data_IF_037481955815
#
_entry.id   IF_037481955815
#
_cell.length_a   1.000
_cell.length_b   1.000
_cell.length_c   1.000
_cell.angle_alpha   90.00
_cell.angle_beta   90.00
_cell.angle_gamma   90.00
#
_symmetry.space_group_name_H-M   'P 1'
#
loop_
_entity.id
_entity.type
_entity.pdbx_description
1 polymer ?
#
# COMPACT_ATOMS: atom_id res chain seq x y z
N UNK A 1 -3.35 -16.21 18.76
CA UNK A 1 -3.50 -14.81 17.80
C UNK A 1 -2.48 -14.55 16.67
N UNK A 2 -3.20 -14.40 15.68
CA UNK A 2 -2.90 -13.89 13.95
C UNK A 2 -1.67 -12.55 14.56
N UNK A 3 -0.69 -12.95 13.92
CA UNK A 3 0.45 -11.77 14.11
C UNK A 3 0.77 -11.36 12.36
N UNK A 4 0.37 -10.21 11.96
CA UNK A 4 1.12 -9.94 10.63
C UNK A 4 2.26 -9.02 10.60
N UNK A 5 3.17 -8.60 9.63
CA UNK A 5 4.65 -8.30 9.67
C UNK A 5 4.56 -7.76 7.83
N UNK A 6 5.34 -6.90 7.92
CA UNK A 6 5.83 -6.57 6.54
C UNK A 6 6.99 -6.18 6.19
N UNK A 7 7.11 -7.08 4.94
CA UNK A 7 9.15 -7.18 4.89
C UNK A 7 9.32 -6.41 3.71
N UNK A 8 9.91 -5.10 3.52
CA UNK A 8 10.24 -4.74 2.03
C UNK A 8 11.31 -5.97 1.55
N UNK A 9 11.13 -6.17 0.13
CA UNK A 9 11.53 -6.56 -0.75
C UNK A 9 12.88 -5.88 -1.56
N UNK A 10 13.63 -5.48 -1.96
CA UNK A 10 13.69 -5.08 -3.03
C UNK A 10 13.80 -6.06 -4.41
N UNK A 11 13.46 -5.59 -5.74
CA UNK A 11 13.62 -6.52 -6.88
C UNK A 11 14.39 -5.89 -7.86
N UNK A 12 14.73 -6.79 -8.72
CA UNK A 12 15.85 -7.17 -9.62
C UNK A 12 15.22 -6.65 -10.97
N UNK A 13 14.59 -5.77 -11.67
CA UNK A 13 14.05 -4.63 -12.67
C UNK A 13 14.71 -4.45 -13.66
N UNK A 14 14.93 -5.57 -14.78
CA UNK A 14 15.09 -4.76 -16.26
C UNK A 14 14.36 -3.30 -16.88
N UNK A 15 15.10 -3.03 -17.61
CA UNK A 15 14.34 -1.64 -17.96
C UNK A 15 12.61 -1.82 -18.57
N UNK A 16 12.83 -2.81 -19.55
CA UNK A 16 11.50 -3.05 -20.25
C UNK A 16 10.82 -3.30 -19.51
N UNK A 17 11.03 -4.32 -18.41
CA UNK A 17 9.82 -4.71 -17.31
C UNK A 17 9.68 -3.43 -16.28
N UNK A 18 10.35 -2.82 -16.07
CA UNK A 18 10.03 -1.43 -15.45
C UNK A 18 9.45 -0.12 -16.03
N UNK A 19 9.39 -0.34 -17.32
CA UNK A 19 8.38 0.62 -17.83
C UNK A 19 6.75 -0.39 -17.83
N UNK A 20 7.04 -1.31 -18.03
CA UNK A 20 5.98 -1.95 -17.63
C UNK A 20 5.21 -1.65 -16.09
N UNK A 21 6.11 -2.04 -15.45
CA UNK A 21 5.54 -1.69 -13.91
C UNK A 21 5.12 -0.01 -14.12
N UNK A 22 5.94 0.87 -14.20
CA UNK A 22 5.44 2.19 -14.26
C UNK A 22 3.80 2.31 -15.03
N UNK A 23 3.44 2.24 -16.00
CA UNK A 23 2.35 2.14 -16.87
C UNK A 23 1.32 1.84 -15.80
N UNK A 24 1.47 0.35 -15.18
CA UNK A 24 1.03 -0.66 -14.36
C UNK A 24 0.65 0.38 -13.15
N UNK A 25 1.55 1.24 -12.28
CA UNK A 25 1.26 1.63 -11.49
C UNK A 25 0.56 3.07 -11.45
N UNK A 26 0.93 3.72 -13.19
CA UNK A 26 0.22 4.87 -13.13
C UNK A 26 -1.50 4.57 -13.84
N UNK A 27 -1.68 3.36 -14.12
CA UNK A 27 -3.24 2.85 -14.47
C UNK A 27 -4.07 2.89 -13.42
N UNK A 28 -3.14 2.04 -12.36
CA UNK A 28 -3.91 2.09 -10.69
C UNK A 28 -4.21 2.75 -9.97
N UNK A 29 -2.85 4.16 -9.64
CA UNK A 29 -3.54 5.31 -9.14
C UNK A 29 -4.39 6.08 -9.71
N UNK A 30 -4.78 6.02 -11.08
CA UNK A 30 -5.48 6.71 -11.78
C UNK A 30 -6.93 6.56 -11.72
N UNK A 31 -6.99 4.57 -11.54
CA UNK A 31 -8.22 3.46 -11.00
C UNK A 31 -8.70 3.85 -9.87
N UNK A 32 -7.61 4.07 -8.86
CA UNK A 32 -7.78 4.27 -7.64
C UNK A 32 -8.62 5.92 -6.90
N UNK A 33 -7.98 6.89 -8.06
CA UNK A 33 -8.41 8.18 -7.90
C UNK A 33 -9.71 8.77 -8.57
N UNK A 34 -10.15 7.82 -9.46
CA UNK A 34 -11.16 7.94 -10.24
C UNK A 34 -12.00 7.60 -9.47
N UNK A 35 -12.10 6.19 -8.48
CA UNK A 35 -13.16 5.70 -7.52
C UNK A 35 -13.00 6.52 -6.20
N UNK A 36 -12.08 7.34 -6.04
CA UNK A 36 -12.20 8.45 -4.67
C UNK A 36 -12.76 9.47 -5.13
N UNK A 37 -12.85 10.16 -6.34
CA UNK A 37 -13.84 11.00 -7.20
C UNK A 37 -14.91 10.68 -7.18
N UNK A 38 -15.57 9.52 -7.31
CA UNK A 38 -16.79 9.04 -7.34
C UNK A 38 -17.15 9.00 -6.14
N UNK A 39 -16.62 8.58 -5.32
CA UNK A 39 -17.15 8.20 -3.67
C UNK A 39 -17.21 9.48 -3.02
N UNK A 40 -16.36 10.50 -3.79
CA UNK A 40 -16.42 11.43 -2.72
C UNK A 40 -17.94 12.63 -3.15
N UNK A 41 -18.71 11.93 -4.30
CA UNK A 41 -19.47 13.32 -4.93
C UNK A 41 -20.56 13.06 -3.62
N UNK A 42 -21.39 14.53 -3.86
CA UNK A 42 -22.63 14.75 -3.02
C UNK A 42 -22.30 14.48 -1.58
N UNK A 43 -23.73 14.84 -0.74
CA UNK A 43 -23.39 14.97 0.59
C UNK A 43 -22.45 13.82 1.31
N UNK A 44 -23.38 12.59 1.03
CA UNK A 44 -23.11 11.45 2.00
C UNK A 44 -21.62 10.75 0.60
N UNK A 45 -21.01 10.61 1.31
CA UNK A 45 -19.68 9.59 0.81
C UNK A 45 -20.24 8.45 0.84
N UNK A 46 -19.61 7.59 -0.64
CA UNK A 46 -19.74 6.23 -0.98
C UNK A 46 -18.89 5.24 -0.42
N UNK A 47 -18.62 4.83 0.88
CA UNK A 47 -17.88 3.35 1.36
C UNK A 47 -17.83 2.44 1.64
N UNK A 48 -19.60 1.67 0.75
CA UNK A 48 -19.25 0.54 0.11
C UNK A 48 -18.53 0.40 -0.98
N UNK A 49 -17.57 -1.20 -0.62
CA UNK A 49 -17.00 -1.53 -2.17
C UNK A 49 -17.86 -2.50 -2.92
N UNK A 50 -18.87 -2.64 -2.33
CA UNK A 50 -19.74 -3.42 -3.74
C UNK A 50 -20.86 -2.53 -4.24
N UNK A 51 -21.27 -1.22 -3.78
CA UNK A 51 -21.35 -0.16 -4.73
C UNK A 51 -20.57 0.27 -5.14
N UNK A 52 -19.42 0.88 -5.27
CA UNK A 52 -18.42 1.24 -5.64
C UNK A 52 -17.33 0.63 -7.06
N UNK A 53 -18.00 -0.88 -6.58
CA UNK A 53 -17.64 -1.92 -7.75
C UNK A 53 -18.38 -2.33 -8.69
N UNK A 54 -20.46 -1.96 -8.37
CA UNK A 54 -21.21 -1.25 -9.65
C UNK A 54 -21.32 -0.17 -10.36
N UNK A 55 -20.69 0.63 -9.13
CA UNK A 55 -20.70 2.08 -10.05
C UNK A 55 -19.73 2.57 -10.92
N UNK A 56 -18.48 2.26 -10.55
CA UNK A 56 -17.24 2.12 -11.31
C UNK A 56 -16.48 1.14 -12.21
N UNK A 57 -16.76 -0.07 -12.32
CA UNK A 57 -15.76 -0.92 -12.51
C UNK A 57 -15.84 -0.95 -13.89
N UNK A 58 -17.11 -0.94 -14.81
CA UNK A 58 -17.27 -0.69 -15.91
C UNK A 58 -16.25 0.23 -16.91
N UNK A 59 -16.27 1.76 -16.26
CA UNK A 59 -15.67 2.94 -16.80
C UNK A 59 -14.21 2.66 -16.45
N UNK A 60 -13.64 2.12 -15.26
CA UNK A 60 -12.67 1.98 -15.00
C UNK A 60 -11.67 0.68 -16.05
N UNK A 61 -12.25 -0.06 -15.80
CA UNK A 61 -12.16 -1.36 -17.29
C UNK A 61 -11.77 -0.69 -18.65
N UNK A 62 -12.83 0.10 -18.83
CA UNK A 62 -12.67 0.62 -20.44
C UNK A 62 -11.68 1.64 -20.11
N UNK A 63 -11.36 2.59 -19.11
CA UNK A 63 -10.10 3.23 -19.17
C UNK A 63 -9.08 2.93 -19.01
N UNK A 64 -8.87 1.58 -18.58
CA UNK A 64 -7.66 1.12 -18.10
C UNK A 64 -7.10 -0.32 -19.19
N UNK A 65 -6.08 -0.63 -19.02
CA UNK A 65 -5.68 -2.18 -19.35
C UNK A 65 -5.59 -2.89 -18.18
N UNK A 66 -5.56 -2.64 -17.28
CA UNK A 66 -5.12 -3.45 -15.96
C UNK A 66 -6.48 -4.69 -15.63
N UNK A 67 -5.38 -5.91 -15.53
CA UNK A 67 -6.09 -6.98 -15.31
C UNK A 67 -7.01 -6.12 -13.86
N UNK A 68 -8.44 -7.04 -14.01
CA UNK A 68 -9.81 -7.40 -13.05
C UNK A 68 -9.24 -7.40 -11.95
N UNK A 69 -8.39 -8.49 -11.04
CA UNK A 69 -8.28 -7.69 -9.73
C UNK A 69 -7.34 -6.99 -9.29
N UNK A 70 -6.65 -6.08 -10.46
CA UNK A 70 -5.64 -4.97 -10.27
C UNK A 70 -6.95 -3.75 -9.78
N UNK A 71 -7.80 -3.82 -10.65
CA UNK A 71 -8.94 -2.69 -10.72
C UNK A 71 -10.18 -2.80 -8.98
N UNK A 72 -9.99 -4.11 -9.22
CA UNK A 72 -10.55 -4.41 -7.49
C UNK A 72 -9.72 -3.87 -6.35
N UNK A 73 -8.53 -3.99 -6.64
CA UNK A 73 -7.38 -3.56 -5.43
C UNK A 73 -7.69 -2.42 -5.60
N UNK A 74 -7.47 -1.23 -6.39
CA UNK A 74 -7.52 -0.30 -6.57
C UNK A 74 -8.71 0.19 -5.98
N UNK A 75 -9.81 -0.18 -6.55
CA UNK A 75 -10.97 0.23 -5.67
C UNK A 75 -11.10 -0.04 -4.61
N UNK A 76 -10.72 -0.75 -3.44
CA UNK A 76 -10.54 -1.68 -2.31
C UNK A 76 -9.60 -0.59 -1.69
N UNK A 77 -8.26 0.02 -2.05
CA UNK A 77 -7.38 0.95 -1.61
C UNK A 77 -8.63 2.22 -1.75
N UNK A 78 -9.30 2.77 -2.53
CA UNK A 78 -9.80 4.14 -2.14
C UNK A 78 -10.88 3.95 -1.57
N UNK A 79 -11.47 2.73 -1.68
CA UNK A 79 -13.06 2.58 -0.25
C UNK A 79 -12.52 2.82 1.10
N UNK A 80 -11.56 1.92 1.31
CA UNK A 80 -10.48 1.96 2.63
C UNK A 80 -10.23 3.55 2.94
N UNK A 81 -9.61 4.28 1.63
CA UNK A 81 -9.65 5.63 2.21
C UNK A 81 -10.62 6.35 2.52
N UNK A 82 -11.70 6.26 1.56
CA UNK A 82 -13.06 7.44 1.53
C UNK A 82 -13.30 6.82 3.00
N UNK A 83 -13.35 5.92 3.52
CA UNK A 83 -14.08 5.50 5.03
C UNK A 83 -13.12 5.75 6.11
N UNK A 84 -12.04 5.45 5.96
CA UNK A 84 -11.03 6.20 6.52
C UNK A 84 -11.56 8.04 6.77
N UNK A 85 -11.01 8.31 5.96
CA UNK A 85 -11.76 9.92 6.09
C UNK A 85 -12.83 10.26 6.87
N UNK A 86 -14.07 9.42 6.40
CA UNK A 86 -15.50 9.62 7.14
C UNK A 86 -15.32 9.20 8.23
N UNK A 87 -14.87 8.16 9.05
CA UNK A 87 -14.53 8.03 10.39
C UNK A 87 -13.51 8.96 11.06
N UNK A 88 -12.58 9.86 10.49
CA UNK A 88 -12.42 10.87 11.00
C UNK A 88 -12.82 12.35 11.26
N UNK A 89 -14.28 12.17 10.41
CA UNK A 89 -15.26 13.36 10.43
C UNK A 89 -16.44 12.82 11.87
N UNK A 90 -16.38 11.47 11.73
CA UNK A 90 -17.35 11.46 13.18
C UNK A 90 -16.61 11.32 14.35
N UNK A 91 -15.24 11.49 14.33
CA UNK A 91 -14.68 11.92 15.78
C UNK A 91 -14.61 13.31 15.66
N UNK A 92 -15.00 13.99 14.71
CA UNK A 92 -14.45 15.74 14.63
C UNK A 92 -13.36 16.16 14.32
N UNK A 93 -12.58 15.19 13.82
CA UNK A 93 -11.68 15.53 13.11
C UNK A 93 -11.78 16.40 11.37
N UNK A 94 -10.90 17.07 11.04
CA UNK A 94 -10.84 17.36 9.15
C UNK A 94 -10.23 16.43 9.00
N UNK A 95 -10.90 16.08 7.51
CA UNK A 95 -10.10 14.96 6.35
C UNK A 95 -10.44 15.44 5.54
N UNK A 96 -9.91 15.81 4.26
CA UNK A 96 -10.13 16.33 3.28
C UNK A 96 -10.68 14.88 2.12
N UNK A 97 -10.82 14.65 1.11
CA UNK A 97 -11.02 14.12 -0.18
C UNK A 97 -9.16 13.54 -0.11
N UNK A 98 -9.57 12.08 0.18
CA UNK A 98 -7.86 11.18 -0.31
C UNK A 98 -7.59 11.46 -1.52
N UNK A 99 -6.50 11.65 -2.03
CA UNK A 99 -5.66 11.64 -3.55
C UNK A 99 -4.70 10.74 -3.03
N UNK A 100 -4.02 9.56 -4.11
CA UNK A 100 -3.18 9.13 -4.17
C UNK A 100 -2.14 9.28 -5.11
N UNK A 101 -0.89 9.81 -4.93
CA UNK A 101 0.11 10.70 -6.15
C UNK A 101 1.61 9.42 -5.56
N UNK A 102 1.79 8.88 -4.48
CA UNK A 102 3.04 7.81 -4.45
C UNK A 102 2.64 7.00 -5.27
N UNK A 103 3.54 6.59 -5.89
CA UNK A 103 4.01 5.24 -7.35
C UNK A 103 3.95 4.46 -6.49
N UNK A 104 2.32 3.68 -6.08
CA UNK A 104 2.32 2.53 -5.53
C UNK A 104 1.16 1.65 -6.08
N UNK A 105 1.26 0.22 -6.36
CA UNK A 105 -0.03 -0.46 -6.38
C UNK A 105 0.13 -2.00 -5.59
N UNK A 106 -1.59 -2.45 -5.35
CA UNK A 106 -1.61 -2.81 -4.35
C UNK A 106 -2.04 -4.64 -4.80
N UNK A 107 -1.04 -5.69 -4.53
CA UNK A 107 -1.55 -6.86 -5.19
C UNK A 107 -1.82 -8.03 -4.27
N UNK A 108 -2.69 -8.91 -4.58
CA UNK A 108 -3.36 -9.84 -3.99
C UNK A 108 -3.13 -11.14 -4.92
N UNK A 109 -3.10 -12.70 -4.36
CA UNK A 109 -2.73 -13.23 -4.74
C UNK A 109 -3.68 -14.14 -5.81
N UNK A 110 -4.58 -13.20 -6.22
CA UNK A 110 -4.89 -13.43 -7.81
C UNK A 110 -4.07 -12.50 -8.78
N UNK A 111 -3.52 -11.42 -8.29
CA UNK A 111 -2.78 -10.96 -9.40
C UNK A 111 -1.49 -11.05 -9.09
N UNK A 112 -1.10 -11.45 -7.89
CA UNK A 112 0.99 -12.05 -7.81
C UNK A 112 0.81 -13.09 -7.82
N UNK A 113 1.62 -14.27 -7.77
CA UNK A 113 2.11 -15.52 -7.19
C UNK A 113 3.43 -15.29 -6.65
N UNK A 114 4.04 -15.37 -5.52
CA UNK A 114 4.83 -15.40 -4.42
C UNK A 114 5.58 -16.83 -4.54
N UNK A 115 7.16 -17.05 -5.47
CA UNK A 115 7.59 -17.61 -5.26
C UNK A 115 8.86 -17.22 -4.20
N UNK A 116 9.69 -18.45 -3.92
CA UNK A 116 10.70 -18.43 -2.54
C UNK A 116 12.19 -17.16 -3.21
N UNK A 117 12.01 -16.92 -4.79
CA UNK A 117 13.41 -16.14 -5.39
C UNK A 117 12.86 -15.40 -5.95
N UNK A 118 11.59 -15.05 -6.86
CA UNK A 118 10.83 -14.12 -7.74
C UNK A 118 9.50 -14.43 -7.62
N UNK A 119 8.86 -13.15 -7.75
CA UNK A 119 7.51 -12.82 -8.14
C UNK A 119 6.55 -12.95 -9.73
N UNK A 120 5.91 -13.34 -9.49
CA UNK A 120 5.19 -13.35 -10.89
C UNK A 120 3.78 -12.20 -10.52
N UNK A 121 3.84 -11.13 -11.31
CA UNK A 121 3.21 -9.30 -11.25
C UNK A 121 2.39 -9.81 -12.16
N UNK A 122 0.82 -9.15 -12.21
CA UNK A 122 -0.39 -9.06 -13.20
C UNK A 122 0.60 -7.62 -13.60
N UNK A 123 0.84 -7.28 -15.09
CA UNK A 123 0.85 -6.01 -15.64
C UNK A 123 -0.24 -5.62 -16.72
N UNK A 124 0.00 -4.26 -17.47
CA UNK A 124 -1.19 -3.79 -17.88
C UNK A 124 -0.95 -4.96 -19.54
N UNK A 125 0.21 -5.48 -19.40
CA UNK A 125 0.20 -6.02 -20.60
C UNK A 125 0.14 -7.83 -20.15
N UNK A 126 0.42 -8.20 -19.12
CA UNK A 126 0.25 -9.55 -18.91
C UNK A 126 0.94 -9.53 -17.48
N UNK A 127 1.80 -10.94 -17.36
CA UNK A 127 2.56 -11.33 -16.36
C UNK A 127 4.21 -10.73 -16.55
N UNK A 128 4.40 -10.34 -15.61
CA UNK A 128 5.90 -10.53 -15.69
C UNK A 128 6.62 -11.55 -14.40
N UNK A 129 8.26 -11.79 -14.81
CA UNK A 129 8.19 -12.24 -13.42
C UNK A 129 9.82 -11.65 -13.03
N UNK A 130 9.65 -11.50 -11.69
CA UNK A 130 10.94 -10.29 -11.22
C UNK A 130 11.61 -10.59 -10.32
N UNK A 131 13.06 -11.22 -9.91
CA UNK A 131 13.41 -11.52 -9.40
C UNK A 131 13.76 -10.94 -8.29
N UNK A 132 14.23 -11.60 -6.58
CA UNK A 132 14.14 -10.66 -5.55
C UNK A 132 15.64 -10.61 -5.54
N UNK A 133 16.24 -9.53 -4.77
CA UNK A 133 17.37 -9.03 -4.12
C UNK A 133 17.21 -8.94 -2.68
N UNK A 134 17.65 -10.71 -2.27
CA UNK A 134 17.61 -10.70 -0.86
C UNK A 134 18.91 -10.94 -0.17
N UNK A 135 18.58 -10.43 1.09
CA UNK A 135 20.31 -11.24 1.66
C UNK A 135 20.42 -12.36 1.82
N UNK A 136 21.69 -12.21 2.66
CA UNK A 136 22.17 -13.96 2.92
C UNK A 136 20.93 -14.57 4.33
N UNK A 137 20.25 -15.73 3.92
CA UNK A 137 19.84 -16.42 5.62
C UNK A 137 20.19 -16.68 6.13
N UNK A 138 21.13 -17.09 5.79
CA UNK A 138 22.05 -16.84 7.49
C UNK A 138 22.24 -15.59 8.46
N UNK A 139 21.85 -14.29 7.57
CA UNK A 139 21.83 -12.97 8.74
C UNK A 139 20.44 -13.09 9.63
N UNK A 140 20.48 -12.78 10.53
CA UNK A 140 19.25 -12.30 11.41
C UNK A 140 18.77 -10.53 10.85
N UNK A 141 17.86 -10.91 10.00
CA UNK A 141 17.28 -10.00 9.20
C UNK A 141 15.87 -10.35 9.40
N UNK A 142 14.69 -8.94 9.01
CA UNK A 142 13.50 -9.53 8.79
C UNK A 142 12.98 -10.30 7.91
N UNK A 143 13.94 -10.27 6.98
CA UNK A 143 13.54 -11.87 5.79
C UNK A 143 13.63 -12.76 6.19
N UNK A 144 15.03 -13.29 6.69
CA UNK A 144 14.68 -14.35 7.36
C UNK A 144 14.04 -14.65 8.62
N UNK A 145 13.61 -13.79 9.19
CA UNK A 145 12.35 -14.06 10.68
C UNK A 145 10.85 -14.56 9.86
N UNK A 146 11.20 -13.82 8.90
CA UNK A 146 9.52 -13.50 8.55
C UNK A 146 8.75 -14.05 6.96
N UNK A 147 10.30 -14.58 6.00
CA UNK A 147 10.02 -14.48 4.89
C UNK A 147 10.53 -16.46 4.95
N UNK A 148 11.64 -16.68 5.16
CA UNK A 148 12.20 -17.79 5.32
C UNK A 148 11.58 -18.78 6.05
N UNK A 149 10.70 -18.44 7.07
CA UNK A 149 10.08 -18.56 7.97
C UNK A 149 8.75 -19.89 7.75
N UNK A 150 8.63 -20.69 7.17
CA UNK A 150 7.41 -21.59 6.66
C UNK A 150 6.18 -21.59 8.14
N UNK A 151 6.37 -20.43 9.55
CA UNK A 151 5.49 -20.35 10.19
C UNK A 151 4.66 -19.00 9.63
N UNK A 152 5.01 -18.32 9.06
CA UNK A 152 4.41 -17.36 7.74
C UNK A 152 4.27 -17.01 6.92
N UNK A 153 2.79 -16.94 6.37
CA UNK A 153 2.59 -17.42 4.91
C UNK A 153 2.63 -15.59 4.34
N UNK A 154 2.88 -15.42 2.93
CA UNK A 154 2.63 -14.52 2.49
C UNK A 154 1.00 -14.29 1.89
N UNK A 155 0.39 -13.26 2.44
CA UNK A 155 -1.27 -12.94 1.76
C UNK A 155 -1.04 -11.65 0.51
N UNK A 156 -0.47 -11.00 0.78
CA UNK A 156 -0.29 -9.92 -0.68
C UNK A 156 0.89 -8.90 -0.31
N UNK A 157 0.95 -8.33 -1.16
CA UNK A 157 1.76 -7.13 -1.78
C UNK A 157 1.90 -5.67 -1.46
N UNK A 158 2.37 -4.70 -1.32
CA UNK A 158 2.21 -3.40 -2.04
C UNK A 158 3.57 -3.24 -3.48
N UNK A 159 3.18 -2.30 -4.29
CA UNK A 159 4.37 -2.67 -4.87
C UNK A 159 4.62 -1.03 -4.70
N UNK A 160 6.31 -0.91 -4.61
CA UNK A 160 6.27 0.50 -4.21
C UNK A 160 7.48 0.92 -5.45
N UNK A 161 7.41 2.74 -6.12
CA UNK A 161 8.91 2.90 -6.64
C UNK A 161 9.51 4.01 -5.84
N UNK A 162 11.00 3.98 -5.75
CA UNK A 162 11.55 5.15 -4.90
C UNK A 162 12.82 5.07 -5.35
N UNK A 163 13.74 6.04 -5.22
CA UNK A 163 14.95 6.31 -5.63
C UNK A 163 15.55 5.40 -6.91
N UNK A 164 14.28 5.38 -7.98
CA UNK A 164 14.76 4.86 -8.94
C UNK A 164 15.02 3.27 -9.19
N UNK A 165 14.54 2.58 -7.53
CA UNK A 165 14.30 1.36 -7.60
C UNK A 165 12.90 0.63 -7.08
N UNK A 166 12.72 -0.32 -7.62
CA UNK A 166 11.49 -1.10 -6.98
C UNK A 166 11.61 -1.64 -5.62
N UNK A 167 10.73 -2.14 -5.53
CA UNK A 167 10.39 -2.90 -3.81
C UNK A 167 8.84 -3.19 -4.00
N UNK A 168 8.80 -4.30 -3.30
CA UNK A 168 7.51 -5.33 -3.30
C UNK A 168 7.75 -5.26 -1.89
N UNK A 169 6.76 -4.42 -0.88
CA UNK A 169 6.08 -4.84 1.02
C UNK A 169 5.54 -5.90 0.82
N UNK A 170 6.05 -7.06 1.08
CA UNK A 170 5.15 -8.53 1.05
C UNK A 170 4.74 -8.05 2.51
N UNK A 171 3.09 -8.64 2.48
CA UNK A 171 2.53 -8.98 3.91
C UNK A 171 2.39 -9.98 4.01
N UNK A 172 2.76 -10.52 5.49
CA UNK A 172 3.57 -11.75 5.72
C UNK A 172 2.02 -12.32 7.11
N UNK A 173 1.92 -13.48 7.43
CA UNK A 173 0.76 -13.56 8.06
C UNK A 173 1.04 -15.02 9.12
N UNK A 174 1.23 -15.10 10.81
CA UNK A 174 1.33 -16.29 11.11
C UNK A 174 0.03 -16.25 12.61
N UNK A 175 0.00 -17.79 12.62
CA UNK A 175 -0.84 -17.98 13.45
C UNK A 175 0.44 -18.28 14.79
N UNK A 176 0.20 -17.21 16.02
CA UNK A 176 1.39 -17.44 17.15
C UNK A 176 -0.06 -18.07 18.24
N UNK A 177 0.94 -19.28 19.00
CA UNK A 177 -0.08 -19.33 20.65
C UNK A 177 0.09 -18.05 21.64
N UNK A 178 -0.61 -18.15 22.45
CA UNK A 178 -0.28 -16.79 23.00
C UNK A 178 0.95 -16.94 24.00
N UNK A 179 1.14 -17.97 24.29
CA UNK A 179 2.70 -18.41 25.68
C UNK A 179 3.53 -18.06 25.10
N UNK A 180 4.10 -18.13 23.83
CA UNK A 180 5.39 -17.38 22.66
C UNK A 180 5.27 -15.86 23.15
N UNK A 181 4.08 -15.02 23.58
CA UNK A 181 4.49 -13.72 23.41
C UNK A 181 4.96 -13.42 25.18
N UNK A 182 5.00 -13.42 25.69
CA UNK A 182 5.73 -13.43 26.98
C UNK A 182 7.46 -13.69 27.00
N UNK A 183 7.90 -14.50 26.29
CA UNK A 183 9.02 -14.56 26.00
C UNK A 183 9.78 -13.20 24.95
N UNK A 184 8.77 -12.87 23.87
CA UNK A 184 9.75 -11.62 23.43
C UNK A 184 9.56 -10.61 23.90
N UNK A 185 9.02 -10.08 24.75
CA UNK A 185 8.57 -8.76 25.33
C UNK A 185 10.28 -8.25 26.68
N UNK A 186 11.35 -9.20 26.81
CA UNK A 186 12.02 -9.59 27.36
C UNK A 186 13.06 -8.88 26.72
N UNK A 187 13.18 -8.67 26.13
CA UNK A 187 14.11 -8.56 24.69
C UNK A 187 14.11 -7.13 23.31
N UNK A 188 14.32 -6.11 23.84
CA UNK A 188 14.10 -5.51 23.26
C UNK A 188 12.51 -4.84 23.10
N UNK A 189 12.47 -3.06 23.29
CA UNK A 189 10.88 -2.90 22.74
C UNK A 189 10.84 -2.02 21.21
N UNK A 190 10.17 -3.70 20.44
CA UNK A 190 10.19 -3.10 19.19
C UNK A 190 8.30 -2.17 19.09
N UNK A 191 8.59 -0.79 19.30
CA UNK A 191 7.36 -0.24 18.84
C UNK A 191 6.77 -0.99 17.72
N UNK A 192 4.66 -1.78 18.23
CA UNK A 192 4.27 -2.25 17.48
C UNK A 192 3.75 -0.83 16.36
N UNK A 193 4.57 -0.82 15.18
CA UNK A 193 3.43 -0.09 14.70
C UNK A 193 2.39 -0.40 13.53
N UNK A 194 1.18 -0.18 13.89
CA UNK A 194 -0.16 -0.37 12.92
C UNK A 194 0.62 0.74 12.47
N UNK A 195 0.97 0.58 11.40
CA UNK A 195 0.71 1.70 10.15
C UNK A 195 -0.90 1.84 9.65
N UNK A 196 -1.37 2.94 10.42
CA UNK A 196 -2.26 3.55 9.40
C UNK A 196 -1.33 4.21 8.11
N UNK A 197 -1.76 4.22 7.00
CA UNK A 197 -1.64 5.71 5.96
C UNK A 197 -1.79 6.33 6.48
N UNK A 198 -1.17 7.25 7.11
CA UNK A 198 -0.98 8.86 7.64
C UNK A 198 -0.87 9.50 5.79
N UNK A 199 -1.89 9.94 5.94
CA UNK A 199 -1.45 11.07 4.76
C UNK A 199 -0.36 11.99 5.04
N UNK A 200 0.64 12.32 4.70
CA UNK A 200 1.35 13.06 5.10
C UNK A 200 0.95 14.49 4.76
N UNK A 201 0.19 15.25 5.41
CA UNK A 201 0.00 16.71 5.07
C UNK A 201 0.65 17.42 6.17
N UNK A 202 1.83 17.61 5.17
CA UNK A 202 2.77 19.07 5.63
C UNK A 202 2.20 19.87 6.22
N UNK A 203 2.28 20.68 7.89
CA UNK A 203 2.13 21.83 8.42
C UNK A 203 2.62 22.82 7.34
N UNK A 204 2.31 23.75 6.94
CA UNK A 204 3.05 25.22 6.59
C UNK A 204 3.62 25.85 7.43
N UNK A 205 4.58 25.89 8.08
CA UNK A 205 5.16 26.65 8.94
C UNK A 205 6.31 27.89 8.32
N UNK A 206 5.16 28.84 8.59
CA UNK A 206 5.96 30.08 8.16
C UNK A 206 5.43 31.46 8.34
N UNK A 207 4.15 31.83 8.82
CA UNK A 207 4.27 33.91 8.73
C UNK A 207 4.58 34.21 10.04
N UNK A 208 5.93 34.47 10.08
CA UNK A 208 6.98 35.60 11.20
C UNK A 208 6.12 36.96 10.30
N UNK A 209 5.14 37.49 11.67
CA UNK A 209 5.04 38.73 11.49
C UNK A 209 6.34 39.38 12.63
N UNK A 210 6.93 40.47 11.54
CA UNK A 210 7.92 40.90 11.70
C UNK A 210 7.04 42.54 12.03
N UNK A 211 7.10 42.43 13.68
CA UNK A 211 6.73 43.90 14.04
C UNK A 211 8.01 44.92 14.42
N UNK A 212 7.66 45.79 13.50
CA UNK A 212 8.37 47.14 13.17
C UNK A 212 8.21 48.10 14.38
N UNK A 213 8.89 47.83 15.07
CA UNK A 213 8.47 49.04 16.39
C UNK A 213 9.26 50.51 15.95
N UNK A 214 8.65 51.12 15.70
CA UNK A 214 9.34 52.67 15.39
C UNK A 214 8.78 53.78 16.69
N UNK A 215 9.85 53.92 17.33
CA UNK A 215 10.01 54.87 18.63
C UNK A 215 10.13 56.28 17.47
N UNK A 216 9.57 57.37 17.54
CA UNK A 216 9.58 58.77 18.08
C UNK A 216 9.29 59.72 17.79
#
# INVERSE_FOLDING_TARGET
>A
MEVRRTVPVKLDVDSDDAALLHETVDEFLWAANHVVNHAWQGEYKTTSKAQLQEETYDEVRKQTRLHANLVQNARNKAADAVQSAVARWKQGEYAGRPHFSNPTAVYDKRCATFHDEYVSLATVEGRIEVEYVLPDPARDTPHSRYLFNDDYEVTGAELHHRDDEWFLHLCTKAEVESDTLEQATTGHSTVLGVHKSEALVQPIRNLRFLRTLTST
#
